data_IF_798181921807
#
_entry.id   IF_798181921807
#
_cell.length_a   1.000
_cell.length_b   1.000
_cell.length_c   1.000
_cell.angle_alpha   90.00
_cell.angle_beta   90.00
_cell.angle_gamma   90.00
#
_symmetry.space_group_name_H-M   'P 1'
#
loop_
_entity.id
_entity.type
_entity.pdbx_description
1 polymer ?
#
# COMPACT_ATOMS: atom_id res chain seq x y z
N UNK A 1 22.73 -1.46 -6.29
CA UNK A 1 21.57 -1.07 -6.41
C UNK A 1 21.12 0.14 -6.58
N UNK A 2 20.79 0.79 -7.11
CA UNK A 2 20.20 2.23 -7.26
C UNK A 2 18.65 2.07 -7.71
N UNK A 3 17.91 2.71 -6.24
CA UNK A 3 16.30 3.24 -6.16
C UNK A 3 16.01 4.76 -6.36
N UNK A 4 14.88 4.54 -7.44
CA UNK A 4 14.83 6.37 -7.14
C UNK A 4 13.75 6.60 -6.42
N UNK A 5 13.12 5.65 -6.20
CA UNK A 5 11.92 6.22 -4.20
C UNK A 5 12.18 5.50 -3.42
N UNK A 6 12.04 5.30 -2.03
CA UNK A 6 11.94 4.83 -1.26
C UNK A 6 9.75 5.20 -0.63
N UNK A 7 9.63 4.22 -0.86
CA UNK A 7 7.98 4.14 0.24
C UNK A 7 7.90 3.69 1.31
N UNK A 8 7.51 4.42 2.31
CA UNK A 8 7.21 4.06 3.74
C UNK A 8 5.93 4.39 4.34
N UNK A 9 5.00 3.21 4.34
CA UNK A 9 3.90 2.62 4.68
C UNK A 9 2.91 2.21 3.33
N UNK A 10 2.25 1.18 4.03
CA UNK A 10 1.40 0.46 3.27
C UNK A 10 -0.21 0.75 2.88
N UNK A 11 -0.42 1.90 3.88
CA UNK A 11 -2.17 2.31 3.96
C UNK A 11 -2.12 3.09 2.07
N UNK A 12 -3.70 3.21 1.88
CA UNK A 12 -4.17 3.96 0.77
C UNK A 12 -2.79 5.09 -0.28
N UNK A 13 -2.56 5.44 0.53
CA UNK A 13 -1.66 6.65 0.05
C UNK A 13 0.06 5.87 -0.62
N UNK A 14 0.19 5.16 0.21
CA UNK A 14 1.74 4.65 -0.14
C UNK A 14 1.40 3.61 -1.07
N UNK A 15 0.41 2.47 -1.32
CA UNK A 15 0.12 1.59 -2.27
C UNK A 15 -0.36 2.81 -3.87
N UNK A 16 -0.88 3.77 -3.63
CA UNK A 16 -1.37 4.45 -4.42
C UNK A 16 0.45 5.18 -5.34
N UNK A 17 1.24 5.56 -4.06
CA UNK A 17 2.30 5.73 -4.74
C UNK A 17 2.94 4.44 -5.43
N UNK A 18 3.18 3.16 -4.87
CA UNK A 18 4.02 2.35 -5.69
C UNK A 18 3.14 1.80 -7.05
N UNK A 19 2.01 2.28 -6.82
CA UNK A 19 1.33 1.50 -8.20
C UNK A 19 1.69 2.26 -9.39
N UNK A 20 1.74 4.10 -9.05
CA UNK A 20 2.57 5.26 -9.48
C UNK A 20 3.50 5.02 -10.61
N UNK A 21 4.69 4.85 -9.48
CA UNK A 21 6.20 4.16 -9.37
C UNK A 21 6.13 3.28 -10.83
N UNK A 22 5.33 1.98 -10.30
CA UNK A 22 5.54 0.90 -11.43
C UNK A 22 4.71 1.02 -12.82
N UNK A 23 3.69 1.72 -12.87
CA UNK A 23 3.78 2.17 -13.88
C UNK A 23 4.44 2.98 -14.52
N UNK A 24 5.14 3.90 -14.00
CA UNK A 24 6.39 5.03 -14.63
C UNK A 24 7.42 3.62 -14.89
N UNK A 25 7.71 2.77 -14.71
CA UNK A 25 8.82 1.77 -14.54
C UNK A 25 9.83 2.77 -13.80
N UNK A 26 9.87 3.11 -12.38
CA UNK A 26 10.78 3.25 -11.67
C UNK A 26 11.20 2.76 -10.47
N UNK A 27 12.30 2.35 -9.97
CA UNK A 27 13.00 1.06 -9.17
C UNK A 27 12.89 1.54 -7.58
N UNK A 28 12.11 1.16 -7.11
CA UNK A 28 11.90 1.75 -5.64
C UNK A 28 11.51 0.54 -4.49
N UNK A 29 11.73 0.75 -3.39
CA UNK A 29 11.76 0.06 -2.01
C UNK A 29 10.72 0.02 -1.78
N UNK A 30 9.32 -1.10 -1.15
CA UNK A 30 8.39 -0.25 -0.11
C UNK A 30 7.88 -1.10 0.63
N UNK A 31 8.41 -0.03 2.05
CA UNK A 31 7.91 -0.95 3.27
C UNK A 31 7.07 -0.63 4.00
N UNK A 32 6.46 -1.49 4.89
CA UNK A 32 4.87 -1.51 5.43
C UNK A 32 4.32 -2.35 6.11
N UNK A 33 3.45 -2.53 6.09
CA UNK A 33 2.61 -3.88 6.45
C UNK A 33 2.10 -4.95 5.53
N UNK A 34 2.83 -6.05 5.25
CA UNK A 34 2.17 -7.64 5.29
C UNK A 34 0.86 -7.46 4.57
N UNK A 35 -0.44 -6.95 5.32
CA UNK A 35 -1.66 -7.16 4.57
C UNK A 35 -2.03 -5.68 4.42
N UNK A 36 -1.20 -4.64 4.26
CA UNK A 36 -1.50 -3.37 3.51
C UNK A 36 -1.55 -2.41 4.91
N UNK A 37 -2.73 -2.95 5.18
CA UNK A 37 -3.46 -1.66 6.46
C UNK A 37 -4.34 -2.41 7.03
N UNK A 38 -3.78 -2.32 8.64
CA UNK A 38 -4.72 -2.82 9.68
C UNK A 38 -6.16 -1.96 9.82
N UNK A 39 -5.93 -0.81 9.88
CA UNK A 39 -7.08 0.51 9.93
C UNK A 39 -7.84 0.24 8.22
N UNK A 40 -8.04 -0.13 7.19
CA UNK A 40 -8.83 -0.17 6.03
C UNK A 40 -9.59 -1.85 6.34
N UNK A 41 -8.84 -2.55 6.97
CA UNK A 41 -9.44 -3.86 7.47
C UNK A 41 -10.16 -3.80 8.68
N UNK A 42 -10.24 -3.03 9.54
CA UNK A 42 -11.02 -2.46 10.79
C UNK A 42 -11.95 -1.77 10.11
N UNK A 43 -12.04 -0.84 9.52
CA UNK A 43 -13.64 -0.14 8.74
C UNK A 43 -14.13 -0.36 8.32
N UNK A 44 -15.66 -0.82 9.20
CA UNK A 44 -16.92 -1.03 9.06
C UNK A 44 -17.18 -0.45 7.96
N UNK A 45 -17.58 0.42 7.00
CA UNK A 45 -17.94 0.86 6.28
C UNK A 45 -16.87 2.07 5.57
N UNK A 46 -16.56 2.36 4.22
CA UNK A 46 -15.85 3.54 3.64
C UNK A 46 -16.78 4.10 2.65
N UNK A 47 -17.11 5.38 2.78
CA UNK A 47 -18.17 6.41 1.61
C UNK A 47 -17.18 7.11 1.22
N UNK A 48 -15.66 7.54 1.75
CA UNK A 48 -15.04 8.52 1.12
C UNK A 48 -13.94 7.81 -0.21
N UNK A 49 -14.11 6.64 -0.36
CA UNK A 49 -12.99 6.02 -1.28
C UNK A 49 -13.80 6.55 -2.91
N UNK A 50 -13.17 6.84 -3.56
CA UNK A 50 -13.52 8.11 -4.66
C UNK A 50 -13.74 6.45 -5.41
N UNK A 51 -15.10 6.48 -6.33
CA UNK A 51 -15.08 5.46 -7.00
C UNK A 51 -15.69 3.90 -6.50
N UNK A 52 -15.56 4.09 -4.92
CA UNK A 52 -16.28 2.77 -4.34
C UNK A 52 -17.35 3.23 -2.86
N UNK A 53 -18.10 3.83 -3.53
CA UNK A 53 -18.68 4.44 -2.27
C UNK A 53 -19.65 3.24 -1.40
N UNK A 54 -19.99 3.14 -0.38
CA UNK A 54 -20.18 2.48 0.54
C UNK A 54 -19.78 0.69 0.67
N UNK A 55 -18.42 0.78 0.16
CA UNK A 55 -17.45 -0.40 0.27
C UNK A 55 -17.15 -0.72 1.91
N UNK A 56 -17.06 -1.75 2.46
CA UNK A 56 -17.01 -2.63 3.67
C UNK A 56 -15.00 -2.56 3.58
N UNK A 57 -14.58 -2.10 4.98
CA UNK A 57 -12.93 -2.03 5.09
C UNK A 57 -11.92 -3.46 4.68
N UNK A 58 -12.92 -4.61 4.57
CA UNK A 58 -12.49 -5.89 4.28
C UNK A 58 -12.51 -5.75 2.47
N UNK A 59 -13.76 -5.76 2.04
CA UNK A 59 -13.70 -5.23 0.70
C UNK A 59 -12.94 -4.53 0.14
N UNK A 60 -12.58 -3.61 0.51
CA UNK A 60 -11.56 -2.42 -0.37
C UNK A 60 -10.17 -3.49 -0.02
N UNK A 61 -9.60 -3.34 1.05
CA UNK A 61 -8.57 -4.20 1.43
C UNK A 61 -7.92 -5.14 0.67
N UNK A 62 -9.44 -5.98 0.11
CA UNK A 62 -8.98 -7.45 -0.97
C UNK A 62 -8.92 -6.85 -2.34
N UNK A 63 -9.91 -5.74 -2.58
CA UNK A 63 -9.53 -4.71 -3.71
C UNK A 63 -7.83 -4.06 -3.65
N UNK A 64 -7.54 -3.77 -2.61
CA UNK A 64 -6.12 -2.81 -2.60
C UNK A 64 -5.37 -4.54 -2.85
N UNK A 65 -5.18 -5.19 -2.10
CA UNK A 65 -4.27 -6.52 -2.61
C UNK A 65 -4.15 -7.09 -3.91
N UNK A 66 -5.53 -7.09 -4.63
CA UNK A 66 -5.76 -7.75 -5.87
C UNK A 66 -5.31 -6.87 -7.02
N UNK A 67 -5.32 -5.62 -6.51
CA UNK A 67 -4.32 -4.07 -8.03
C UNK A 67 -2.74 -4.57 -7.25
N UNK A 68 -2.39 -4.51 -6.03
CA UNK A 68 -0.97 -4.91 -5.88
C UNK A 68 -0.09 -5.80 -6.68
N UNK A 69 -0.97 -7.27 -6.64
CA UNK A 69 -0.78 -8.50 -7.40
C UNK A 69 -0.84 -8.41 -8.40
N UNK A 70 -1.85 -7.75 -8.96
CA UNK A 70 -2.11 -7.50 -10.53
C UNK A 70 -0.78 -7.16 -11.36
N UNK A 71 -0.27 -6.04 -10.73
CA UNK A 71 1.03 -5.17 -11.31
C UNK A 71 2.28 -5.41 -10.25
N UNK A 72 2.42 -6.75 -10.18
CA UNK A 72 3.46 -7.13 -9.40
C UNK A 72 4.42 -6.74 -8.59
N UNK A 73 3.83 -6.24 -7.68
CA UNK A 73 4.70 -5.44 -7.00
C UNK A 73 4.35 -5.46 -5.34
N UNK A 74 5.62 -5.62 -4.88
CA UNK A 74 5.83 -6.80 -3.25
C UNK A 74 6.09 -5.17 -2.56
N UNK A 75 5.17 -5.69 -1.28
CA UNK A 75 5.61 -4.76 0.11
C UNK A 75 6.57 -5.25 0.56
N UNK A 76 7.68 -4.71 1.76
CA UNK A 76 8.65 -5.60 2.38
C UNK A 76 7.79 -5.35 3.65
N UNK A 77 7.46 -6.07 4.82
CA UNK A 77 6.86 -6.43 5.36
C UNK A 77 7.93 -5.43 6.66
N UNK A 78 8.00 -4.95 7.38
CA UNK A 78 9.01 -4.31 8.47
C UNK A 78 8.29 -4.01 9.68
N UNK A 79 8.50 -3.59 11.06
CA UNK A 79 8.01 -2.98 11.75
C UNK A 79 8.59 -1.62 11.47
N UNK A 80 7.13 -0.43 11.88
CA UNK A 80 7.28 0.99 11.11
C UNK A 80 8.18 1.53 12.41
N UNK A 81 8.92 1.14 13.35
CA UNK A 81 9.79 0.81 14.80
C UNK A 81 11.42 0.79 13.73
N UNK A 82 11.33 -0.09 13.44
CA UNK A 82 12.73 -0.50 12.36
C UNK A 82 12.72 0.73 11.56
N UNK A 83 11.60 0.96 10.25
CA UNK A 83 11.78 1.86 9.75
C UNK A 83 12.40 3.46 10.07
N UNK A 84 11.88 3.71 10.92
CA UNK A 84 12.11 5.35 12.35
C UNK A 84 13.58 5.05 12.59
N UNK A 85 14.05 3.97 12.56
CA UNK A 85 15.76 3.59 13.39
C UNK A 85 16.75 3.69 11.68
N UNK A 86 16.24 2.95 10.57
CA UNK A 86 17.20 3.00 9.58
C UNK A 86 16.85 4.76 9.04
N UNK A 87 16.07 5.09 9.03
CA UNK A 87 15.56 6.72 8.63
C UNK A 87 16.89 7.62 9.31
#
# INVERSE_FOLDING_TARGET
MRYDCIIIGSGPAGLSAAINLRTYQKNFLWFGNANLSDKVEKAELVNNYPGLPGVTGKDLLVAFQSHKESMDIEVTAVSMIWVAIIM
#
